data_IF_126979877244
#
_entry.id   IF_126979877244
#
_cell.length_a   1.000
_cell.length_b   1.000
_cell.length_c   1.000
_cell.angle_alpha   90.00
_cell.angle_beta   90.00
_cell.angle_gamma   90.00
#
_symmetry.space_group_name_H-M   'P 1'
#
loop_
_entity.id
_entity.type
_entity.pdbx_description
1 polymer ?
#
# COMPACT_ATOMS: atom_id res chain seq x y z
N UNK A 1 -2.88 16.06 2.74
CA UNK A 1 -2.65 16.52 4.04
C UNK A 1 -0.97 15.96 4.27
N UNK A 2 -0.44 16.32 5.55
CA UNK A 2 0.55 15.21 6.53
C UNK A 2 -0.02 14.33 7.19
N UNK A 3 0.52 12.96 6.77
CA UNK A 3 -0.12 11.92 7.42
C UNK A 3 1.47 11.70 8.35
N UNK A 4 0.84 11.31 9.44
CA UNK A 4 2.03 11.18 11.19
C UNK A 4 1.40 10.13 11.66
N UNK A 5 1.81 8.99 11.61
CA UNK A 5 1.37 7.87 12.13
C UNK A 5 2.55 6.52 12.24
N UNK A 6 1.76 5.49 12.86
CA UNK A 6 2.26 4.31 12.64
C UNK A 6 1.23 3.27 11.77
N UNK A 7 1.73 2.58 10.75
CA UNK A 7 1.13 1.83 9.68
C UNK A 7 2.21 0.40 9.59
N UNK A 8 1.57 -0.79 9.41
CA UNK A 8 1.72 -1.78 9.39
C UNK A 8 1.85 -2.68 7.88
N UNK A 9 2.64 -3.44 7.94
CA UNK A 9 2.80 -4.33 6.79
C UNK A 9 3.35 -5.90 7.02
N UNK A 10 2.48 -7.11 6.46
CA UNK A 10 2.79 -8.24 6.58
C UNK A 10 3.86 -8.39 5.18
N UNK A 11 4.62 -9.19 5.39
CA UNK A 11 5.71 -9.36 3.93
C UNK A 11 6.06 -10.86 4.53
N UNK A 12 5.68 -11.21 3.20
CA UNK A 12 6.44 -12.67 2.84
C UNK A 12 7.76 -12.82 3.65
N UNK A 13 8.26 -13.50 4.17
CA UNK A 13 9.46 -14.02 5.33
C UNK A 13 10.33 -14.08 3.80
N UNK A 14 10.52 -14.06 2.81
CA UNK A 14 11.55 -14.64 2.25
C UNK A 14 11.97 -12.74 1.28
N UNK A 15 10.95 -11.75 1.32
CA UNK A 15 11.24 -10.08 1.05
C UNK A 15 11.31 -9.23 1.70
N UNK A 16 11.11 -9.93 3.77
CA UNK A 16 11.64 -9.08 4.30
C UNK A 16 12.93 -8.49 4.67
N UNK A 17 13.69 -8.55 3.76
CA UNK A 17 15.02 -7.89 3.77
C UNK A 17 14.80 -6.71 3.43
N UNK A 18 14.13 -6.75 2.60
CA UNK A 18 13.96 -5.17 1.78
C UNK A 18 12.39 -4.57 2.36
N UNK A 19 12.42 -4.20 3.70
CA UNK A 19 10.88 -3.94 4.33
C UNK A 19 10.20 -2.69 3.48
N UNK A 20 10.95 -1.34 3.40
CA UNK A 20 10.54 -0.23 2.61
C UNK A 20 10.33 -0.37 0.77
N UNK A 21 10.36 -2.07 0.24
CA UNK A 21 10.70 -1.81 -1.05
C UNK A 21 9.57 -1.91 -1.77
N UNK A 22 9.15 -1.30 -3.02
CA UNK A 22 7.76 -1.50 -4.02
C UNK A 22 8.15 -1.54 -5.06
N UNK A 23 9.24 -2.06 -5.53
CA UNK A 23 9.80 -2.92 -6.59
C UNK A 23 8.35 -3.95 -7.28
N UNK A 24 8.48 -4.81 -6.13
CA UNK A 24 7.27 -5.89 -6.34
C UNK A 24 6.01 -5.33 -6.79
N UNK A 25 5.31 -4.54 -6.67
CA UNK A 25 4.22 -3.68 -7.33
C UNK A 25 4.38 -3.19 -8.63
N UNK A 26 5.78 -2.74 -8.55
CA UNK A 26 6.01 -2.27 -10.26
C UNK A 26 5.94 -2.90 -10.99
N UNK A 27 6.13 -4.26 -10.82
CA UNK A 27 6.66 -5.47 -11.90
C UNK A 27 5.28 -5.76 -12.70
N UNK A 28 4.64 -5.70 -12.07
CA UNK A 28 3.17 -6.00 -12.98
C UNK A 28 2.07 -5.08 -12.47
N UNK A 29 2.49 -3.85 -11.79
CA UNK A 29 1.28 -2.89 -10.93
C UNK A 29 0.28 -3.75 -10.22
N UNK A 30 -0.51 -2.92 -9.63
CA UNK A 30 -1.14 -3.80 -8.38
C UNK A 30 -2.29 -2.87 -8.56
N UNK A 31 -3.48 -2.43 -7.65
CA UNK A 31 -4.58 -1.63 -7.49
C UNK A 31 -4.68 -0.24 -7.86
N UNK A 32 -3.46 0.40 -7.27
CA UNK A 32 -3.05 1.80 -7.06
C UNK A 32 -1.98 2.07 -7.58
N UNK A 33 -1.23 1.51 -8.28
CA UNK A 33 0.23 1.75 -8.69
C UNK A 33 0.06 0.89 -10.50
N UNK A 34 0.31 1.96 -11.48
CA UNK A 34 0.88 1.53 -12.75
C UNK A 34 1.51 0.39 -12.81
N UNK A 35 1.58 -0.29 -14.05
CA UNK A 35 3.41 -0.71 -14.12
C UNK A 35 4.15 0.19 -14.44
N UNK A 36 4.99 -0.69 -14.07
CA UNK A 36 6.44 0.74 -13.58
C UNK A 36 6.80 1.66 -12.51
N UNK A 37 5.63 1.42 -11.68
CA UNK A 37 5.36 3.12 -11.22
C UNK A 37 5.61 2.01 -9.20
N UNK A 38 6.63 2.29 -8.69
CA UNK A 38 7.05 1.90 -7.47
C UNK A 38 6.04 2.00 -6.48
N UNK A 39 5.12 1.20 -5.81
CA UNK A 39 4.25 1.52 -4.78
C UNK A 39 4.36 0.56 -3.63
N UNK A 40 4.14 1.51 -2.34
CA UNK A 40 4.32 1.27 -0.83
C UNK A 40 3.56 0.75 -0.42
N UNK A 41 2.58 -0.32 -0.60
CA UNK A 41 1.48 -0.47 0.54
C UNK A 41 1.36 -1.03 2.14
N UNK A 42 1.07 0.20 3.11
CA UNK A 42 1.04 -0.36 4.35
C UNK A 42 -0.58 -0.23 4.88
N UNK A 43 -0.96 -0.96 5.88
CA UNK A 43 -2.20 -0.83 6.81
C UNK A 43 -2.24 0.36 7.96
N UNK A 44 -3.12 0.88 8.18
CA UNK A 44 -3.17 1.91 9.22
C UNK A 44 -3.72 0.44 10.48
N UNK A 45 -3.76 -0.64 10.34
CA UNK A 45 -3.95 -0.67 12.13
C UNK A 45 -3.69 -2.86 10.93
N UNK A 46 -2.99 -3.41 12.52
CA UNK A 46 -2.15 -4.59 12.60
C UNK A 46 -3.68 -5.63 11.71
N UNK A 47 -4.82 -5.27 12.30
CA UNK A 47 -5.59 -6.51 12.09
C UNK A 47 -6.17 -6.09 10.44
N UNK A 48 -5.92 -5.09 9.58
CA UNK A 48 -5.82 -4.52 8.34
C UNK A 48 -4.81 -5.51 7.23
N UNK A 49 -3.79 -5.23 7.95
CA UNK A 49 -2.84 -5.89 7.47
C UNK A 49 -2.37 -7.43 7.60
N UNK A 50 -3.22 -7.34 8.20
CA UNK A 50 -3.72 -8.88 8.35
C UNK A 50 -4.40 -9.74 6.99
N UNK A 51 -5.68 -8.96 7.21
CA UNK A 51 -6.85 -9.20 6.23
C UNK A 51 -5.89 -8.91 4.56
N UNK A 52 -5.28 -7.98 4.76
CA UNK A 52 -4.60 -8.11 3.68
C UNK A 52 -4.16 -8.93 2.77
N UNK A 53 -3.15 -9.27 3.68
CA UNK A 53 -2.00 -10.88 3.23
C UNK A 53 -3.08 -11.82 3.18
N UNK A 54 -4.44 -11.90 3.34
CA UNK A 54 -5.10 -13.24 3.17
C UNK A 54 -6.18 -12.83 2.02
N UNK A 55 -5.76 -11.83 1.21
CA UNK A 55 -6.74 -11.88 0.18
C UNK A 55 -7.35 -12.75 -0.93
N UNK A 56 -6.46 -14.01 -0.75
CA UNK A 56 -6.50 -15.14 -1.75
C UNK A 56 -7.33 -16.35 -0.63
N UNK A 57 -7.26 -16.43 0.42
CA UNK A 57 -7.69 -17.23 1.30
C UNK A 57 -8.62 -16.87 2.79
N UNK A 58 -9.75 -16.74 2.59
CA UNK A 58 -10.76 -15.89 3.37
C UNK A 58 -9.98 -16.81 5.30
N UNK A 59 -9.43 -17.61 5.38
CA UNK A 59 -9.56 -18.78 6.63
C UNK A 59 -8.23 -19.47 6.48
N UNK A 60 -6.96 -18.86 5.66
CA UNK A 60 -5.55 -19.32 5.81
C UNK A 60 -4.63 -17.99 5.63
N UNK A 61 -3.98 -17.83 6.37
CA UNK A 61 -2.61 -17.02 6.56
C UNK A 61 -1.59 -17.84 6.02
N UNK A 62 -0.69 -17.83 5.24
CA UNK A 62 0.53 -17.60 4.95
C UNK A 62 1.72 -17.56 6.20
N UNK A 63 2.45 -18.14 6.56
CA UNK A 63 3.70 -17.11 7.34
C UNK A 63 4.30 -16.19 6.36
N UNK A 64 3.91 -15.23 7.41
CA UNK A 64 4.41 -13.52 7.36
C UNK A 64 5.43 -12.82 8.60
N UNK A 65 6.00 -11.97 7.85
CA UNK A 65 6.64 -11.38 9.06
C UNK A 65 5.56 -10.08 8.37
N UNK A 66 5.28 -9.80 10.30
CA UNK A 66 4.54 -8.75 10.28
C UNK A 66 5.39 -7.49 11.13
N UNK A 67 5.60 -6.01 10.49
CA UNK A 67 6.26 -5.27 10.73
C UNK A 67 5.76 -4.27 10.98
N UNK A 68 5.76 -2.97 11.99
CA UNK A 68 5.32 -1.30 12.34
C UNK A 68 6.45 -0.54 11.46
N UNK A 69 5.39 0.48 10.99
CA UNK A 69 6.49 1.82 10.52
C UNK A 69 6.03 2.92 10.85
N UNK A 70 7.10 3.73 11.02
CA UNK A 70 6.76 5.35 11.50
C UNK A 70 6.75 6.20 10.25
N UNK A 71 5.57 6.45 10.27
CA UNK A 71 5.35 7.66 8.99
C UNK A 71 5.40 8.76 9.19
N UNK A 72 6.06 10.11 8.23
CA UNK A 72 6.05 11.14 8.42
C UNK A 72 5.98 11.96 6.84
N UNK A 73 4.90 11.50 6.50
CA UNK A 73 4.73 12.32 4.84
C UNK A 73 3.85 13.46 4.20
N UNK A 74 4.49 14.19 4.12
CA UNK A 74 3.54 15.44 3.15
C UNK A 74 2.67 14.48 1.89
N UNK A 75 2.28 15.61 1.94
CA UNK A 75 1.39 15.50 0.13
C UNK A 75 0.19 14.09 0.09
N UNK A 76 -0.12 13.85 0.93
CA UNK A 76 -1.25 12.54 1.27
C UNK A 76 -2.96 13.05 0.82
N UNK A 77 -3.52 12.10 -0.13
CA UNK A 77 -4.84 12.46 -0.33
C UNK A 77 -5.41 11.46 0.32
N UNK A 78 -6.28 12.04 1.30
CA UNK A 78 -7.29 11.42 2.12
C UNK A 78 -8.31 11.00 1.06
N UNK A 79 -8.56 10.00 0.29
CA UNK A 79 -9.64 9.30 -0.32
C UNK A 79 -10.57 8.56 0.49
N UNK A 80 -10.85 8.54 1.08
CA UNK A 80 -11.73 7.64 2.47
C UNK A 80 -13.06 8.78 2.33
N UNK A 81 -13.03 10.13 1.78
CA UNK A 81 -14.65 10.63 2.28
C UNK A 81 -14.99 11.10 0.60
N UNK A 82 -16.36 11.16 0.50
CA UNK A 82 -16.73 11.45 -0.88
C UNK A 82 -16.01 13.01 -1.04
N UNK A 83 -16.29 13.72 -0.43
CA UNK A 83 -15.09 15.15 -0.23
C UNK A 83 -14.46 15.41 -1.17
N UNK A 84 -13.07 15.10 -0.61
CA UNK A 84 -11.88 14.17 -0.99
C UNK A 84 -11.61 13.95 -2.59
N UNK A 85 -12.53 12.35 -2.62
CA UNK A 85 -12.94 12.11 -4.09
C UNK A 85 -13.35 12.95 -4.84
N UNK A 86 -14.11 13.76 -4.30
CA UNK A 86 -14.93 15.08 -5.75
C UNK A 86 -13.51 16.22 -5.84
N UNK A 87 -12.83 16.23 -4.93
CA UNK A 87 -11.71 17.38 -5.77
C UNK A 87 -10.71 16.55 -6.10
N UNK A 88 -10.52 15.49 -6.27
CA UNK A 88 -9.13 14.91 -7.44
C UNK A 88 -10.27 14.34 -8.55
N UNK A 89 -11.86 14.32 -8.35
CA UNK A 89 -12.99 13.89 -9.31
C UNK A 89 -12.44 12.31 -9.31
N UNK A 90 -12.87 11.59 -8.32
CA UNK A 90 -11.99 10.26 -8.32
C UNK A 90 -13.09 9.42 -8.20
N UNK A 91 -13.98 8.38 -9.09
CA UNK A 91 -15.21 7.75 -7.97
C UNK A 91 -14.77 6.51 -7.40
N UNK A 92 -15.48 6.25 -6.76
CA UNK A 92 -15.51 5.15 -5.93
C UNK A 92 -15.30 3.61 -6.40
N UNK A 93 -16.12 3.73 -7.51
CA UNK A 93 -16.41 2.53 -7.94
C UNK A 93 -15.34 2.57 -9.41
N UNK A 94 -14.35 2.87 -9.67
CA UNK A 94 -13.16 3.41 -10.38
C UNK A 94 -11.81 2.15 -9.18
N UNK A 95 -11.92 2.87 -7.86
CA UNK A 95 -10.88 2.38 -6.97
C UNK A 95 -11.40 0.87 -6.38
N UNK A 96 -12.51 0.72 -6.83
CA UNK A 96 -13.08 -0.49 -6.43
C UNK A 96 -13.15 -2.00 -7.09
N UNK A 97 -12.82 -1.01 -8.48
CA UNK A 97 -12.75 -2.08 -9.80
C UNK A 97 -11.81 -3.73 -9.34
N UNK A 98 -12.60 -4.38 -10.25
CA UNK A 98 -11.37 -6.20 -10.26
C UNK A 98 -10.05 -5.32 -10.87
N UNK A 99 -9.13 -4.79 -10.61
CA UNK A 99 -7.90 -4.67 -11.15
C UNK A 99 -7.10 -5.95 -11.68
N UNK A 100 -7.34 -7.29 -10.40
CA UNK A 100 -6.33 -8.04 -10.59
C UNK A 100 -6.99 -9.11 -11.89
N UNK A 101 -8.68 -8.75 -12.37
CA UNK A 101 -9.04 -9.19 -13.45
C UNK A 101 -8.61 -8.96 -14.53
N UNK A 102 -8.77 -7.52 -14.74
CA UNK A 102 -8.27 -6.64 -15.52
C UNK A 102 -6.84 -6.82 -16.51
N UNK A 103 -6.09 -6.79 -15.00
CA UNK A 103 -4.32 -7.28 -15.67
C UNK A 103 -4.52 -8.63 -16.02
N UNK A 104 -5.28 -9.41 -15.42
CA UNK A 104 -5.09 -10.87 -16.40
C UNK A 104 -5.70 -10.98 -17.67
N UNK A 105 -6.29 -10.10 -18.17
CA UNK A 105 -7.06 -9.88 -19.39
C UNK A 105 -6.23 -8.94 -20.40
N UNK A 106 -5.10 -8.03 -19.56
CA UNK A 106 -4.59 -7.48 -20.12
C UNK A 106 -4.75 -6.14 -20.95
N UNK A 107 -5.92 -5.63 -19.55
CA UNK A 107 -6.48 -4.52 -19.65
C UNK A 107 -5.76 -3.69 -18.37
N UNK A 108 -6.30 -2.29 -18.76
CA UNK A 108 -5.82 -1.39 -17.70
C UNK A 108 -7.35 -1.29 -16.82
N UNK A 109 -6.37 -1.59 -15.69
CA UNK A 109 -7.51 -0.69 -13.73
C UNK A 109 -7.81 0.43 -14.17
N UNK A 110 -9.23 0.66 -13.74
CA UNK A 110 -10.18 1.40 -13.90
C UNK A 110 -9.31 2.92 -12.49
N UNK A 111 -9.15 1.87 -11.64
CA UNK A 111 -8.42 2.61 -10.51
C UNK A 111 -6.34 2.91 -10.67
N UNK A 112 -6.25 2.57 -11.67
CA UNK A 112 -5.00 3.25 -12.24
C UNK A 112 -5.16 5.04 -12.69
N UNK A 113 -6.45 5.70 -12.57
CA UNK A 113 -6.61 6.74 -13.03
C UNK A 113 -6.48 7.82 -11.75
N UNK A 114 -6.67 6.82 -10.33
CA UNK A 114 -6.11 7.60 -9.13
C UNK A 114 -4.67 8.52 -9.55
N UNK A 115 -3.94 7.34 -10.01
CA UNK A 115 -2.82 7.58 -9.65
C UNK A 115 -2.08 8.49 -10.96
N UNK A 116 -3.02 8.63 -12.18
CA UNK A 116 -2.19 9.51 -13.09
C UNK A 116 -3.22 10.98 -13.14
N UNK A 117 -4.17 11.40 -12.00
CA UNK A 117 -5.03 12.38 -11.86
C UNK A 117 -4.05 12.93 -11.06
N UNK A 118 -2.98 11.97 -9.27
CA UNK A 118 -2.50 12.69 -8.22
C UNK A 118 -1.29 13.16 -8.47
N UNK A 119 -0.58 11.67 -9.43
CA UNK A 119 0.29 12.64 -9.80
C UNK A 119 1.27 13.90 -10.24
N UNK A 120 0.05 14.36 -11.38
CA UNK A 120 0.44 15.80 -11.63
C UNK A 120 0.40 16.67 -10.76
N UNK A 121 -0.08 16.53 -9.41
CA UNK A 121 -0.43 17.41 -8.20
C UNK A 121 0.67 17.26 -7.03
N UNK A 122 2.10 16.46 -7.90
CA UNK A 122 2.89 16.16 -6.46
C UNK A 122 2.35 15.29 -5.40
N UNK A 123 1.16 14.83 -5.73
CA UNK A 123 0.61 13.94 -4.09
C UNK A 123 1.56 13.12 -4.38
N UNK A 124 2.03 12.79 -3.06
CA UNK A 124 3.22 11.10 -2.74
C UNK A 124 2.54 10.54 -2.27
N UNK A 125 0.94 9.96 -2.31
CA UNK A 125 0.51 8.67 -1.63
C UNK A 125 -1.28 9.32 -1.33
N UNK A 126 -1.90 7.83 -0.94
CA UNK A 126 -3.14 8.34 -0.74
C UNK A 126 -3.44 7.25 0.50
N UNK A 127 -4.22 8.03 1.46
CA UNK A 127 -5.58 6.66 2.12
C UNK A 127 -6.74 6.63 1.49
N UNK A 128 -6.71 5.05 1.88
CA UNK A 128 -7.89 4.38 0.99
C UNK A 128 -8.43 3.57 2.06
N UNK A 129 -9.67 3.40 2.09
CA UNK A 129 -10.42 2.51 2.34
C UNK A 129 -9.53 0.90 1.74
N UNK A 130 -9.80 -0.17 2.74
CA UNK A 130 -9.45 -1.29 2.38
C UNK A 130 -10.58 -1.90 1.42
N UNK A 131 -10.13 -2.55 0.61
CA UNK A 131 -10.88 -3.15 -0.74
C UNK A 131 -10.27 -4.98 -0.83
N UNK A 132 -9.89 -5.35 0.75
CA UNK A 132 -9.93 -6.84 0.97
C UNK A 132 -11.36 -7.31 1.33
N UNK A 133 -11.30 -8.69 0.94
CA UNK A 133 -12.99 -9.37 0.50
C UNK A 133 -13.56 -9.64 2.40
N UNK A 134 -12.61 -8.93 3.44
CA UNK A 134 -13.29 -8.86 4.95
C UNK A 134 -12.86 -7.52 5.33
N UNK A 135 -13.04 -6.61 4.74
CA UNK A 135 -12.35 -5.68 5.33
C UNK A 135 -13.58 -4.83 5.83
N UNK A 136 -13.88 -4.04 6.55
CA UNK A 136 -14.55 -3.42 7.78
C UNK A 136 -14.27 -2.19 6.96
N UNK A 137 -15.63 -1.20 7.11
CA UNK A 137 -15.64 0.42 7.54
C UNK A 137 -14.48 1.02 7.54
N UNK A 138 -14.00 1.07 8.83
CA UNK A 138 -13.07 1.41 9.26
C UNK A 138 -11.51 0.95 9.39
N UNK A 139 -11.80 -0.22 8.25
CA UNK A 139 -10.49 -0.68 7.51
C UNK A 139 -9.77 0.60 6.21
N UNK A 140 -8.64 0.56 6.79
CA UNK A 140 -7.85 1.77 5.83
C UNK A 140 -6.40 1.29 5.53
N UNK A 141 -5.98 1.73 4.59
CA UNK A 141 -4.56 1.83 3.72
C UNK A 141 -3.84 2.91 3.34
N UNK A 142 -2.56 2.83 3.32
CA UNK A 142 -1.83 4.38 3.04
C UNK A 142 -1.17 3.43 2.23
N UNK A 143 -1.64 4.11 0.80
CA UNK A 143 -0.46 3.81 -0.35
C UNK A 143 0.34 5.27 -0.62
N UNK A 144 1.66 4.76 -0.66
CA UNK A 144 2.91 5.57 -1.17
C UNK A 144 3.02 5.80 -2.53
N UNK A 145 3.66 6.14 -3.33
CA UNK A 145 4.24 6.10 -4.64
C UNK A 145 5.56 7.39 -4.49
N UNK A 146 5.67 8.35 -3.67
CA UNK A 146 6.80 9.08 -3.32
C UNK A 146 7.32 8.21 -2.03
N UNK A 147 8.50 7.88 -1.64
CA UNK A 147 8.97 8.40 -0.14
C UNK A 147 10.25 7.55 -0.25
N UNK A 148 10.97 7.78 0.97
CA UNK A 148 12.38 7.65 1.87
C UNK A 148 12.81 8.02 3.10
N UNK A 149 14.20 7.78 3.47
CA UNK A 149 13.77 7.75 4.74
C UNK A 149 14.37 9.16 5.53
N UNK A 150 13.86 10.29 4.50
CA UNK A 150 13.95 11.53 4.94
C UNK A 150 12.52 12.08 4.76
N UNK A 151 12.67 13.30 5.04
CA UNK A 151 10.84 14.02 4.93
C UNK A 151 12.06 14.97 3.51
N UNK A 152 10.43 14.95 2.95
CA UNK A 152 8.86 15.17 3.19
C UNK A 152 8.08 14.08 3.30
N UNK A 153 8.76 12.92 2.59
CA UNK A 153 8.17 11.39 2.51
C UNK A 153 9.13 10.92 3.31
N UNK A 154 8.70 11.04 4.51
CA UNK A 154 9.81 9.55 5.18
C UNK A 154 9.09 8.54 5.55
N UNK A 155 9.65 7.43 6.16
CA UNK A 155 9.15 6.34 6.38
C UNK A 155 10.31 5.52 7.02
N UNK A 156 10.42 4.64 8.21
CA UNK A 156 11.09 4.36 8.69
C UNK A 156 10.39 2.62 9.36
N UNK A 157 11.27 1.59 9.16
CA UNK A 157 10.67 0.57 9.57
C UNK A 157 11.14 0.50 10.92
N UNK A 158 10.38 0.01 11.79
CA UNK A 158 10.32 -0.15 13.32
C UNK A 158 11.56 -1.80 13.75
N UNK A 159 12.61 -1.70 13.73
CA UNK A 159 13.98 -2.93 14.06
C UNK A 159 14.43 -2.97 14.97
N UNK A 160 14.62 -2.16 15.96
CA UNK A 160 15.70 -1.30 17.16
C UNK A 160 16.79 -3.07 17.50
N UNK A 161 16.22 -4.25 17.32
CA UNK A 161 16.95 -5.04 17.42
C UNK A 161 18.00 -5.83 16.04
N UNK A 162 17.53 -5.32 15.08
CA UNK A 162 17.57 -5.81 14.04
C UNK A 162 17.38 -6.78 13.21
N UNK A 163 16.40 -7.61 13.40
CA UNK A 163 15.73 -8.99 13.62
C UNK A 163 15.09 -9.35 12.33
N UNK A 164 14.73 -7.84 11.10
CA UNK A 164 14.70 -8.76 10.01
C UNK A 164 15.75 -9.74 9.39
N UNK A 165 15.63 -10.16 8.51
CA UNK A 165 16.72 -10.65 7.29
C UNK A 165 17.64 -10.16 6.77
N UNK A 166 18.84 -10.32 6.26
CA UNK A 166 19.55 -9.46 5.80
C UNK A 166 19.36 -9.64 4.17
N UNK A 167 19.79 -10.81 3.87
CA UNK A 167 18.93 -11.41 2.59
C UNK A 167 18.15 -12.45 2.30
N UNK A 168 18.10 -12.92 1.42
CA UNK A 168 17.61 -14.25 0.87
C UNK A 168 18.24 -15.87 1.60
N UNK A 169 19.17 -15.76 2.34
CA UNK A 169 20.03 -16.51 2.76
C UNK A 169 19.80 -17.03 4.60
N UNK A 170 18.94 -15.79 4.93
CA UNK A 170 18.95 -15.54 6.38
C UNK A 170 17.60 -16.83 6.82
N UNK A 171 16.97 -17.19 5.63
CA UNK A 171 16.23 -18.04 6.62
C UNK A 171 16.35 -19.39 5.95
N UNK A 172 17.76 -19.76 5.98
CA UNK A 172 18.45 -21.08 5.40
C UNK A 172 18.19 -22.14 7.01
#
# INVERSE_FOLDING_TARGET
>A
MRFVGTCYRAHDPRWAFKPTSGEGAAIRGARFNPKGVPALYLALTIMTAVKEANQGFAHRIDPCVLCSYEIDCDDIADLTTDEARGEFSIALEDMACAWATALSDGERPASWSVYDRLRPRSIAGIVVPSFAPSAEMEDRNLVLWDWGPGLPHKITVFDPSGRLPKDQLSWR
#
